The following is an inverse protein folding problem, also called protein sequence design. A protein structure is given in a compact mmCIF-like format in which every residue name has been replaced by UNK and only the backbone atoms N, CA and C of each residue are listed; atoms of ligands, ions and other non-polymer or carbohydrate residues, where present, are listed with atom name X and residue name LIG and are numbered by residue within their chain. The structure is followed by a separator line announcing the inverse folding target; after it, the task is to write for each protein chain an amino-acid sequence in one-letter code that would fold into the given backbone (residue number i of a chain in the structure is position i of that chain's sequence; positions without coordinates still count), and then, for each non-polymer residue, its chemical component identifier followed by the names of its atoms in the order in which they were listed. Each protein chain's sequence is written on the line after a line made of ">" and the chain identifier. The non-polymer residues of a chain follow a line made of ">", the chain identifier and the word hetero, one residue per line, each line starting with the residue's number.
data_IF_262809077271
#
_entry.id   IF_262809077271
#
_cell.length_a   1.000
_cell.length_b   1.000
_cell.length_c   1.000
_cell.angle_alpha   90.00
_cell.angle_beta   90.00
_cell.angle_gamma   90.00
#
_symmetry.space_group_name_H-M   'P 1'
#
loop_
_entity.id
_entity.type
_entity.pdbx_description
1 polymer ?
#
# COMPACT_ATOMS: atom_id res chain seq x y z
N UNK A 1 12.90 5.36 -12.47
CA UNK A 1 12.09 6.39 -11.55
C UNK A 1 10.78 6.08 -10.76
N UNK A 2 11.02 3.91 -11.82
CA UNK A 2 9.57 3.28 -10.92
C UNK A 2 10.11 2.25 -9.57
N UNK A 3 11.83 2.96 -9.01
CA UNK A 3 12.04 1.96 -7.56
C UNK A 3 11.23 2.70 -6.53
N UNK A 4 11.66 3.90 -7.13
CA UNK A 4 10.53 5.05 -5.63
C UNK A 4 9.38 4.90 -5.50
N UNK A 5 8.79 4.63 -6.41
CA UNK A 5 7.26 4.48 -6.51
C UNK A 5 6.76 2.82 -6.09
N UNK A 6 7.86 1.85 -5.98
CA UNK A 6 7.68 0.93 -5.92
C UNK A 6 7.57 0.11 -4.76
N UNK A 7 8.77 1.17 -4.36
CA UNK A 7 9.38 1.13 -2.65
C UNK A 7 7.83 1.84 -1.76
N UNK A 8 7.45 2.82 -2.25
CA UNK A 8 6.35 3.64 -1.56
C UNK A 8 4.98 2.49 -1.49
N UNK A 9 4.49 2.46 -2.61
CA UNK A 9 3.44 1.19 -2.38
C UNK A 9 3.76 0.42 -1.91
N UNK A 10 4.77 -0.19 -1.81
CA UNK A 10 5.61 -1.37 -1.03
C UNK A 10 4.68 -0.76 0.50
N UNK A 11 5.98 0.50 1.13
CA UNK A 11 5.69 0.91 2.62
C UNK A 11 4.07 0.87 2.54
N UNK A 12 3.72 1.19 2.04
CA UNK A 12 1.93 1.92 1.97
C UNK A 12 1.26 0.41 2.58
N UNK A 13 1.33 -0.53 1.30
CA UNK A 13 0.76 -1.67 1.53
C UNK A 13 1.20 -2.42 3.19
N UNK A 14 2.89 -2.50 3.58
CA UNK A 14 3.72 -3.06 4.58
C UNK A 14 2.82 -2.41 6.02
N UNK A 15 2.73 -0.83 5.81
CA UNK A 15 2.08 0.07 7.10
C UNK A 15 0.56 -0.44 7.20
N UNK A 16 -0.41 -0.59 6.75
CA UNK A 16 -1.76 -1.30 6.61
C UNK A 16 -1.85 -2.75 7.22
N UNK A 17 -0.98 -3.55 6.38
CA UNK A 17 -0.44 -4.86 7.53
C UNK A 17 -0.24 -4.92 8.56
N UNK A 18 0.36 -3.84 9.10
CA UNK A 18 0.87 -3.57 10.18
C UNK A 18 0.08 -3.42 11.50
N UNK A 19 -0.88 -2.17 11.00
CA UNK A 19 -2.24 -1.27 12.10
C UNK A 19 -2.51 -2.27 12.64
N UNK A 20 -3.35 -3.51 12.16
CA UNK A 20 -4.20 -4.49 12.44
C UNK A 20 -3.77 -5.66 12.49
N UNK A 21 -2.32 -5.45 12.98
CA UNK A 21 -0.90 -6.70 14.06
C UNK A 21 -1.68 -7.83 13.16
N UNK A 22 -1.76 -7.88 11.71
CA UNK A 22 -2.32 -9.30 11.02
C UNK A 22 -1.13 -10.42 10.97
N UNK A 23 -1.25 -11.06 10.87
CA UNK A 23 -0.53 -12.14 10.67
C UNK A 23 0.55 -12.04 9.35
N UNK A 24 2.09 -11.56 9.95
CA UNK A 24 2.41 -10.92 8.37
C UNK A 24 3.06 -11.80 7.50
N UNK A 25 3.13 -13.58 7.62
CA UNK A 25 3.19 -14.64 7.12
C UNK A 25 2.25 -14.83 6.55
N UNK A 26 0.91 -14.40 6.70
CA UNK A 26 -0.41 -14.69 6.00
C UNK A 26 -0.48 -13.57 5.25
N UNK A 27 0.07 -12.69 5.49
CA UNK A 27 -0.34 -11.14 4.20
C UNK A 27 0.81 -11.33 3.26
N UNK A 28 1.77 -12.08 3.24
CA UNK A 28 2.86 -11.89 2.37
C UNK A 28 2.68 -12.27 0.96
N UNK A 29 1.95 -13.64 0.40
CA UNK A 29 1.33 -13.78 -0.84
C UNK A 29 0.31 -13.02 -1.18
N UNK A 30 -0.53 -12.25 -0.28
CA UNK A 30 -1.89 -11.30 -1.09
C UNK A 30 -0.54 -9.73 -1.25
N UNK A 31 0.36 -9.65 -0.14
CA UNK A 31 1.31 -8.19 -0.75
C UNK A 31 1.92 -8.62 -1.80
N UNK A 32 2.88 -9.59 -2.47
CA UNK A 32 3.46 -10.09 -3.42
C UNK A 32 2.55 -10.11 -5.11
N UNK A 33 0.51 -10.28 -4.76
CA UNK A 33 0.14 -10.66 -5.59
C UNK A 33 -0.53 -8.60 -5.96
N UNK A 34 -0.71 -8.09 -5.15
CA UNK A 34 -0.82 -7.13 -5.54
C UNK A 34 0.35 -5.82 -6.09
N UNK A 35 1.38 -5.57 -5.44
CA UNK A 35 2.86 -5.65 -6.24
C UNK A 35 3.52 -6.43 -7.52
N UNK A 36 2.89 -7.63 -7.92
CA UNK A 36 3.06 -7.87 -9.04
C UNK A 36 2.06 -7.22 -10.31
N UNK A 37 0.40 -6.80 -9.86
CA UNK A 37 -0.21 -6.15 -10.55
C UNK A 37 -0.16 -4.84 -10.45
N UNK A 38 0.96 -4.12 -10.22
CA UNK A 38 1.15 -2.88 -10.27
C UNK A 38 2.74 -2.84 -10.84
N UNK A 39 3.77 -3.75 -10.87
CA UNK A 39 4.81 -3.26 -10.95
C UNK A 39 5.94 -4.73 -12.01
N UNK A 40 4.61 -5.42 -11.70
CA UNK A 40 5.19 -6.95 -12.45
C UNK A 40 6.72 -7.49 -11.86
N UNK A 41 7.33 -7.19 -10.94
CA UNK A 41 8.07 -8.26 -10.14
C UNK A 41 8.11 -9.59 -9.38
N UNK A 42 9.13 -10.38 -9.40
CA UNK A 42 8.84 -11.70 -8.88
C UNK A 42 9.05 -11.47 -7.33
N UNK A 43 7.73 -12.57 -6.77
CA UNK A 43 7.38 -12.57 -5.65
C UNK A 43 8.85 -12.93 -4.69
N UNK A 44 9.31 -13.62 -4.91
CA UNK A 44 10.86 -13.90 -4.13
C UNK A 44 11.90 -12.28 -4.11
N UNK A 45 11.71 -11.21 -5.21
CA UNK A 45 12.77 -10.05 -4.75
C UNK A 45 11.25 -9.21 -3.62
N UNK A 46 9.93 -9.42 -4.43
CA UNK A 46 8.97 -8.78 -3.48
C UNK A 46 8.62 -9.36 -1.79
N UNK A 47 8.55 -10.21 -1.61
CA UNK A 47 9.11 -11.31 -0.62
C UNK A 47 10.09 -10.70 0.73
N UNK A 48 11.56 -10.24 -0.27
CA UNK A 48 12.61 -9.78 0.61
C UNK A 48 12.34 -8.62 0.98
N UNK A 49 11.54 -7.65 0.11
CA UNK A 49 11.47 -5.92 -0.17
C UNK A 49 9.87 -6.05 1.18
N UNK A 50 9.40 -6.93 1.15
CA UNK A 50 8.17 -7.13 2.35
C UNK A 50 8.79 -7.01 3.70
N UNK A 51 9.95 -8.08 3.97
CA UNK A 51 9.95 -8.74 5.45
C UNK A 51 11.06 -7.10 5.96
N UNK A 52 11.83 -6.39 4.41
CA UNK A 52 12.51 -5.62 5.04
C UNK A 52 11.78 -4.06 5.98
N UNK A 53 10.74 -3.94 4.54
CA UNK A 53 9.86 -3.27 5.23
C UNK A 53 9.25 -2.98 6.73
N UNK A 54 9.15 -4.33 6.69
CA UNK A 54 8.43 -5.10 8.16
C UNK A 54 9.07 -4.36 9.55
N UNK A 55 10.29 -4.27 8.76
CA UNK A 55 11.65 -4.24 10.10
C UNK A 55 11.60 -2.71 10.33
N UNK A 56 11.64 -2.31 9.46
CA UNK A 56 11.99 -0.69 9.28
C UNK A 56 11.05 0.28 9.73
N UNK A 57 11.37 1.15 10.15
CA UNK A 57 10.49 2.61 10.89
C UNK A 57 10.63 3.38 9.40
N UNK A 58 9.13 3.95 9.13
CA UNK A 58 8.84 4.58 7.93
C UNK A 58 7.79 5.67 8.11
N UNK A 59 7.95 6.73 7.77
CA UNK A 59 6.90 8.12 7.86
C UNK A 59 5.80 7.60 6.55
N UNK A 60 4.55 6.82 6.59
CA UNK A 60 3.78 6.73 5.60
C UNK A 60 3.31 7.70 4.90
N UNK A 61 3.24 9.07 5.41
CA UNK A 61 2.53 10.17 4.66
C UNK A 61 3.82 10.98 3.65
N UNK A 62 4.84 10.74 3.98
CA UNK A 62 6.23 10.56 3.01
C UNK A 62 5.85 9.57 1.50
N UNK A 63 5.31 8.27 1.94
CA UNK A 63 5.30 7.65 0.88
C UNK A 63 3.94 7.86 0.08
N UNK A 64 2.85 8.11 0.89
CA UNK A 64 1.69 8.59 0.18
C UNK A 64 2.02 10.09 -0.83
N UNK A 65 2.70 11.20 -0.35
CA UNK A 65 2.76 11.87 -1.31
C UNK A 65 3.99 11.68 -2.06
N UNK A 66 4.71 10.55 -2.11
CA UNK A 66 5.49 10.32 -2.83
C UNK A 66 4.68 9.39 -4.97
N UNK A 67 3.79 8.24 -4.04
CA UNK A 67 2.58 7.80 -4.70
C UNK A 67 2.37 8.94 -5.43
N UNK A 68 0.95 9.78 -4.38
CA UNK A 68 0.12 10.89 -5.51
C UNK A 68 0.64 11.92 -6.41
N UNK A 69 1.74 12.39 -6.24
CA UNK A 69 2.79 13.13 -6.91
C UNK A 69 3.08 11.90 -8.09
N UNK A 70 4.01 10.96 -8.21
CA UNK A 70 4.27 9.71 -9.20
C UNK A 70 3.25 9.66 -10.32
N UNK A 71 1.80 9.66 -9.75
CA UNK A 71 0.45 9.39 -9.94
C UNK A 71 -0.41 10.30 -10.22
N UNK A 72 0.16 11.70 -10.49
CA UNK A 72 -0.84 12.62 -10.81
C UNK A 72 -1.90 12.55 -12.01
N UNK A 73 -1.40 12.41 -12.87
CA UNK A 73 -2.66 11.98 -14.13
C UNK A 73 -2.92 10.24 -14.15
N UNK A 74 -2.89 9.68 -13.39
CA UNK A 74 -2.76 8.01 -13.22
C UNK A 74 -3.96 7.81 -12.48
N UNK A 75 -5.13 8.02 -13.14
CA UNK A 75 -6.62 7.72 -12.22
C UNK A 75 -6.71 6.19 -12.10
N UNK A 76 -6.82 5.46 -13.35
CA UNK A 76 -6.57 4.09 -13.07
C UNK A 76 -5.96 3.32 -11.78
N UNK A 77 -4.15 3.18 -11.88
CA UNK A 77 -3.46 3.14 -10.63
C UNK A 77 -4.01 3.75 -9.47
N UNK A 78 -4.25 5.33 -9.55
CA UNK A 78 -4.44 5.52 -8.02
C UNK A 78 -5.44 4.63 -7.45
N UNK A 79 -6.96 4.17 -8.54
CA UNK A 79 -7.89 3.68 -7.80
C UNK A 79 -7.44 2.10 -7.87
N UNK A 80 -6.67 1.70 -8.64
CA UNK A 80 -6.20 0.04 -8.19
C UNK A 80 -5.79 0.30 -6.86
N UNK A 81 -4.47 1.28 -6.52
CA UNK A 81 -3.80 0.90 -5.21
C UNK A 81 -4.70 0.71 -3.78
N UNK A 82 -5.83 1.99 -3.90
CA UNK A 82 -7.11 2.50 -3.08
C UNK A 82 -7.87 1.12 -3.28
N UNK A 83 -8.77 0.48 -3.88
CA UNK A 83 -8.68 -0.82 -4.34
C UNK A 83 -8.01 -2.56 -3.17
N UNK A 84 -6.98 -2.19 -3.60
CA UNK A 84 -5.89 -3.20 -2.76
C UNK A 84 -5.98 -2.69 -1.36
N UNK A 85 -5.76 -1.09 -0.65
CA UNK A 85 -5.82 -0.51 0.30
C UNK A 85 -6.80 -1.04 0.92
N UNK A 86 -8.38 -1.08 0.39
CA UNK A 86 -9.71 -1.36 0.73
C UNK A 86 -9.86 -3.25 1.34
N UNK A 87 -8.67 -3.91 0.41
CA UNK A 87 -8.97 -5.75 0.48
C UNK A 87 -7.78 -5.71 1.50
N UNK A 88 -6.77 -4.97 1.79
CA UNK A 88 -6.20 -5.76 2.82
C UNK A 88 -7.07 -4.82 4.13
N UNK A 89 -7.26 -4.05 4.33
CA UNK A 89 -8.44 -3.89 5.89
C UNK A 89 -9.19 -4.58 6.03
N UNK A 90 -10.27 -5.03 5.22
CA UNK A 90 -11.41 -5.95 5.30
C UNK A 90 -11.23 -6.80 5.54
N UNK A 91 -10.09 -7.50 5.21
CA UNK A 91 -9.60 -9.03 5.38
C UNK A 91 -9.97 -9.24 6.74
N UNK A 92 -9.64 -8.94 7.51
CA UNK A 92 -9.10 -9.29 9.15
C UNK A 92 -9.33 -8.89 10.30
N UNK A 93 -10.96 -7.86 10.14
CA UNK A 93 -11.94 -7.63 11.27
C UNK A 93 -11.75 -6.17 11.29
N UNK A 94 -12.02 -5.50 10.38
CA UNK A 94 -11.99 -3.73 10.07
C UNK A 94 -12.82 -3.05 11.17
N UNK A 95 -10.81 -2.42 12.10
CA UNK A 95 -11.43 -1.30 12.67
C UNK A 95 -11.82 0.06 12.63
N UNK A 96 -11.90 1.05 12.95
CA UNK A 96 -12.52 2.00 12.86
C UNK A 96 -11.34 3.36 12.22
N UNK A 97 -9.96 2.79 12.76
CA UNK A 97 -8.83 3.68 12.43
C UNK A 97 -7.67 2.88 11.38
N UNK A 98 -8.51 1.78 10.77
CA UNK A 98 -7.66 1.32 9.20
C UNK A 98 -8.18 2.17 8.13
N UNK A 99 -9.71 3.08 8.76
CA UNK A 99 -10.44 3.94 7.32
C UNK A 99 -9.54 5.05 7.67
N UNK A 100 -8.89 5.46 8.62
CA UNK A 100 -8.00 6.52 8.40
C UNK A 100 -7.18 6.87 7.42
N UNK A 101 -6.45 5.88 7.35
CA UNK A 101 -5.17 5.65 6.71
C UNK A 101 -5.96 5.43 4.96
N UNK A 102 -7.04 4.38 4.45
CA UNK A 102 -7.55 4.34 3.24
C UNK A 102 -8.59 6.22 3.28
N UNK A 103 -9.31 6.83 3.88
CA UNK A 103 -9.00 7.84 3.67
C UNK A 103 -8.22 9.47 3.44
N UNK A 104 -7.10 9.04 4.14
CA UNK A 104 -6.18 9.61 3.81
C UNK A 104 -5.40 9.67 2.72
N UNK A 105 -5.17 8.26 2.02
CA UNK A 105 -5.32 8.09 0.57
C UNK A 105 -5.83 8.58 -0.04
N UNK A 106 -6.77 8.40 0.16
CA UNK A 106 -8.47 8.71 -0.83
C UNK A 106 -8.09 10.43 -1.22
N UNK A 107 -7.73 10.80 -0.59
CA UNK A 107 -8.09 12.38 -0.44
C UNK A 107 -6.71 13.01 -0.78
N UNK A 108 -5.14 12.14 -0.62
CA UNK A 108 -4.25 12.54 -1.16
C UNK A 108 -4.46 12.26 -2.81
N UNK A 109 -4.71 11.06 -3.46
CA UNK A 109 -5.05 10.56 -4.86
C UNK A 109 -6.11 12.11 -5.11
N UNK A 110 -6.94 12.65 -4.79
CA UNK A 110 -7.71 13.42 -5.14
C UNK A 110 -8.99 12.77 -5.75
N UNK A 111 -9.16 11.84 -5.12
CA UNK A 111 -10.76 11.13 -5.37
C UNK A 111 -11.59 11.04 -4.41
N UNK A 112 -11.50 12.06 -3.28
CA UNK A 112 -12.94 12.43 -2.83
C UNK A 112 -13.49 13.46 -4.07
N UNK A 113 -14.95 13.18 -3.60
CA UNK A 113 -15.35 14.40 -3.79
C UNK A 113 -16.17 15.28 -2.76
N UNK A 114 -16.28 16.34 -2.82
CA UNK A 114 -17.02 17.65 -1.59
C UNK A 114 -18.08 16.91 -1.97
#
# INVERSE_FOLDING_TARGET
>A
MDSMLKESVAALFCYVIKLDNKNVDRERPLFCRFMQQNFDYPCEDLSKLYYELLEQEYNVDTHISIISNALINKTYEKVSILKQINHLIIKDNPHTEDYDIFDKVKKAFGLSQD
#
